data_IF_554680309388
#
_entry.id   IF_554680309388
#
_cell.length_a   1.000
_cell.length_b   1.000
_cell.length_c   1.000
_cell.angle_alpha   90.00
_cell.angle_beta   90.00
_cell.angle_gamma   90.00
#
_symmetry.space_group_name_H-M   'P 1'
#
loop_
_entity.id
_entity.type
_entity.pdbx_description
1 polymer ?
#
# COMPACT_ATOMS: atom_id res chain seq x y z
N UNK A 1 7.56 -0.77 2.94
CA UNK A 1 6.10 -0.79 2.38
C UNK A 1 5.95 0.25 1.70
N UNK A 2 5.86 0.52 0.19
CA UNK A 2 4.73 1.40 -0.03
C UNK A 2 3.77 1.05 -0.69
N UNK A 3 2.38 2.10 -0.79
CA UNK A 3 1.29 1.96 -1.17
C UNK A 3 0.87 2.94 -2.16
N UNK A 4 -0.24 2.91 -3.23
CA UNK A 4 -0.46 3.88 -4.06
C UNK A 4 -1.92 3.57 -4.52
N UNK A 5 -2.93 3.89 -4.43
CA UNK A 5 -4.20 4.04 -5.19
C UNK A 5 -4.15 3.95 -6.83
N UNK A 6 -4.63 3.02 -8.04
CA UNK A 6 -4.93 2.65 -9.06
C UNK A 6 -5.87 3.48 -9.70
N UNK A 7 -7.27 3.60 -8.61
CA UNK A 7 -7.97 4.11 -9.69
C UNK A 7 -9.61 3.44 -8.23
N UNK A 8 -10.53 4.12 -8.12
CA UNK A 8 -11.73 4.48 -7.27
C UNK A 8 -12.64 3.81 -8.41
N UNK A 9 -14.33 3.15 -7.82
CA UNK A 9 -15.04 3.14 -8.61
C UNK A 9 -15.85 4.35 -8.12
N UNK A 10 -15.98 4.96 -7.45
CA UNK A 10 -16.34 6.27 -7.21
C UNK A 10 -15.79 7.52 -7.63
N UNK A 11 -16.03 7.95 -8.99
CA UNK A 11 -15.69 9.11 -10.18
C UNK A 11 -15.55 10.26 -8.89
N UNK A 12 -16.04 10.41 -8.00
CA UNK A 12 -15.31 11.75 -7.01
C UNK A 12 -14.42 12.17 -5.96
N UNK A 13 -14.01 10.51 -6.20
CA UNK A 13 -12.79 10.27 -5.03
C UNK A 13 -11.44 11.00 -5.11
N UNK A 14 -10.92 11.97 -4.44
CA UNK A 14 -9.53 12.45 -4.72
C UNK A 14 -8.16 11.77 -4.22
N UNK A 15 -7.86 10.66 -5.01
CA UNK A 15 -6.98 9.59 -5.01
C UNK A 15 -5.62 10.33 -4.59
N UNK A 16 -5.03 11.63 -5.06
CA UNK A 16 -4.03 12.45 -5.02
C UNK A 16 -3.43 11.94 -3.55
N UNK A 17 -3.83 11.97 -2.72
CA UNK A 17 -3.21 11.29 -1.38
C UNK A 17 -3.46 10.02 -0.84
N UNK A 18 -3.67 9.52 -1.54
CA UNK A 18 -3.74 7.79 -1.54
C UNK A 18 -2.68 7.42 -1.97
N UNK A 19 -1.41 7.55 -1.39
CA UNK A 19 -0.41 6.62 -1.68
C UNK A 19 0.47 7.49 -0.68
N UNK A 20 1.90 6.39 -0.22
CA UNK A 20 3.01 6.42 0.71
C UNK A 20 3.80 5.57 0.96
N UNK A 21 4.75 6.16 1.33
CA UNK A 21 5.42 4.98 2.63
C UNK A 21 5.76 4.29 3.63
N UNK A 22 5.84 2.81 4.37
CA UNK A 22 5.58 2.97 5.48
C UNK A 22 7.41 2.48 5.71
N UNK A 23 8.13 2.41 6.99
CA UNK A 23 9.63 2.10 7.02
C UNK A 23 8.66 1.29 8.47
N UNK A 24 9.25 0.02 8.70
CA UNK A 24 8.46 -0.85 10.05
C UNK A 24 10.15 -1.18 10.38
N UNK A 25 10.13 -1.43 12.07
CA UNK A 25 11.46 -2.10 12.44
C UNK A 25 11.65 -3.68 12.20
N UNK A 26 13.09 -3.91 12.12
CA UNK A 26 13.34 -5.32 12.00
C UNK A 26 12.31 -6.36 12.81
N UNK A 27 11.96 -7.66 12.04
CA UNK A 27 10.83 -8.90 12.55
C UNK A 27 9.90 -8.65 12.58
N UNK A 28 9.16 -7.12 11.68
CA UNK A 28 7.49 -6.77 11.90
C UNK A 28 7.31 -7.58 10.97
N UNK A 29 6.15 -8.77 10.51
CA UNK A 29 5.47 -9.33 9.81
C UNK A 29 4.29 -8.98 9.26
N UNK A 30 3.67 -7.93 9.98
CA UNK A 30 2.53 -7.82 9.96
C UNK A 30 2.14 -5.98 9.63
N UNK A 31 1.23 -5.17 9.17
CA UNK A 31 0.90 -3.46 8.86
C UNK A 31 -0.51 -3.30 8.72
N UNK A 32 -1.07 -2.91 9.44
CA UNK A 32 -2.43 -2.65 8.96
C UNK A 32 -2.50 -0.93 8.20
N UNK A 33 -3.06 -1.10 6.70
CA UNK A 33 -3.43 0.04 6.42
C UNK A 33 -5.12 0.42 6.88
N UNK A 34 -5.02 1.59 7.35
CA UNK A 34 -6.36 2.45 7.53
C UNK A 34 -6.57 3.66 6.90
N UNK A 35 -7.74 4.32 6.77
CA UNK A 35 -8.24 5.18 6.20
C UNK A 35 -8.26 5.32 4.53
N UNK A 36 -8.05 3.95 4.03
CA UNK A 36 -7.90 4.09 2.56
C UNK A 36 -9.29 4.13 2.11
N UNK A 37 -9.22 4.85 1.13
CA UNK A 37 -10.71 4.93 0.53
C UNK A 37 -11.50 3.76 -0.42
N UNK A 38 -12.60 3.80 0.39
CA UNK A 38 -14.04 2.70 -0.36
C UNK A 38 -14.05 2.48 -1.76
N UNK A 39 -14.08 1.39 -2.19
CA UNK A 39 -14.19 0.79 -3.44
C UNK A 39 -12.94 1.08 -4.54
N UNK A 40 -11.85 1.41 -3.40
CA UNK A 40 -10.35 1.86 -4.64
C UNK A 40 -9.17 0.79 -4.68
N UNK A 41 -9.44 0.97 -5.77
CA UNK A 41 -7.95 -0.30 -5.86
C UNK A 41 -6.70 0.22 -5.24
N UNK A 42 -6.33 -0.68 -4.91
CA UNK A 42 -4.52 -0.14 -4.51
C UNK A 42 -3.36 -1.10 -4.79
N UNK A 43 -2.25 -0.74 -5.54
CA UNK A 43 -0.62 -1.22 -5.05
C UNK A 43 -0.20 -1.16 -3.97
N UNK A 44 0.03 -2.55 -3.27
CA UNK A 44 1.15 -2.75 -2.06
C UNK A 44 2.46 -3.15 -2.92
N UNK A 45 3.23 -2.24 -2.35
CA UNK A 45 5.40 -3.17 -2.58
C UNK A 45 5.83 -2.99 -1.53
N UNK A 46 5.95 -4.20 -1.55
CA UNK A 46 7.07 -4.30 0.08
C UNK A 46 8.40 -4.56 -0.23
N UNK A 47 9.57 -4.52 0.00
CA UNK A 47 10.82 -4.54 -0.20
C UNK A 47 11.42 -4.92 1.42
N UNK A 48 12.09 -5.95 1.71
CA UNK A 48 13.01 -6.20 2.85
C UNK A 48 14.33 -5.43 2.34
N UNK A 49 14.65 -5.50 3.54
CA UNK A 49 16.57 -4.53 3.83
C UNK A 49 17.68 -4.82 4.66
N UNK A 50 18.26 -5.37 4.57
CA UNK A 50 19.33 -6.10 5.53
C UNK A 50 20.24 -4.67 5.54
N UNK A 51 21.42 -4.71 6.81
CA UNK A 51 22.86 -3.86 6.43
C UNK A 51 23.34 -3.84 5.13
N UNK A 52 23.16 -5.10 4.09
CA UNK A 52 23.68 -5.08 2.66
C UNK A 52 22.99 -4.39 1.87
N UNK A 53 21.78 -3.89 2.04
CA UNK A 53 20.52 -3.52 0.88
C UNK A 53 19.36 -4.24 0.85
N UNK A 54 18.56 -3.65 -0.01
CA UNK A 54 17.31 -4.14 -0.35
C UNK A 54 16.65 -5.17 -0.89
N UNK A 55 16.20 -6.28 -0.70
CA UNK A 55 16.06 -7.83 -1.74
C UNK A 55 14.73 -7.32 -2.42
N UNK A 56 14.73 -8.55 -3.82
CA UNK A 56 13.14 -7.97 -4.49
C UNK A 56 12.37 -7.51 -3.73
N UNK A 57 11.66 -6.67 -4.67
CA UNK A 57 10.30 -6.44 -4.49
C UNK A 57 9.32 -7.46 -4.24
N UNK A 58 8.07 -7.44 -3.68
CA UNK A 58 6.75 -8.34 -3.77
C UNK A 58 5.55 -7.25 -3.75
N UNK A 59 5.12 -7.44 -4.61
CA UNK A 59 3.84 -6.34 -5.81
C UNK A 59 2.35 -7.09 -5.50
N UNK A 60 1.43 -6.82 -4.54
CA UNK A 60 0.30 -7.12 -4.41
C UNK A 60 -0.90 -5.86 -4.73
N UNK A 61 -2.33 -6.92 -5.24
CA UNK A 61 -3.20 -5.62 -6.14
C UNK A 61 -4.25 -5.86 -4.87
N UNK A 62 -5.17 -5.14 -4.21
CA UNK A 62 -6.03 -4.89 -3.08
C UNK A 62 -6.84 -4.29 -3.77
N UNK A 63 -8.50 -4.48 -3.59
CA UNK A 63 -9.96 -3.94 -3.73
C UNK A 63 -10.11 -3.51 -2.41
N UNK A 64 -10.71 -2.40 -2.01
CA UNK A 64 -11.08 -2.17 -0.41
C UNK A 64 -12.59 -2.03 -1.18
N UNK A 65 -13.61 -2.57 -0.03
CA UNK A 65 -15.19 -2.91 -0.31
C UNK A 65 -15.70 -1.66 -0.62
N UNK A 66 -16.79 -1.44 -0.89
CA UNK A 66 -17.82 0.03 -0.86
C UNK A 66 -18.28 -0.28 0.60
N UNK A 67 -18.77 0.86 0.55
CA UNK A 67 -18.76 1.30 2.28
C UNK A 67 -20.91 1.25 1.80
#
# INVERSE_FOLDING_TARGET
>A
ITYKALGSLDPTADLTTQRGRVFKLQNETHHLFVGLYPGTTYYFTLKASTNKGFGPPVTTRIATKIA
#
